data_IF_760296003342
#
_entry.id   IF_760296003342
#
_cell.length_a   1.000
_cell.length_b   1.000
_cell.length_c   1.000
_cell.angle_alpha   90.00
_cell.angle_beta   90.00
_cell.angle_gamma   90.00
#
_symmetry.space_group_name_H-M   'P 1'
#
loop_
_entity.id
_entity.type
_entity.pdbx_description
1 polymer ?
#
# COMPACT_ATOMS: atom_id res chain seq x y z
N UNK A 1 -137.46 36.90 -3.03
CA UNK A 1 -136.37 37.74 -2.73
C UNK A 1 -135.00 37.20 -2.53
N UNK A 2 -133.94 37.23 -2.75
CA UNK A 2 -133.15 37.20 -3.80
C UNK A 2 -131.87 37.02 -3.25
N UNK A 3 -130.66 36.37 -4.16
CA UNK A 3 -129.51 37.12 -3.36
C UNK A 3 -128.57 35.65 -3.62
N UNK A 4 -128.03 34.89 -3.82
CA UNK A 4 -126.57 33.50 -3.55
C UNK A 4 -126.07 34.27 -4.71
N UNK A 5 -124.73 35.04 -4.74
CA UNK A 5 -123.94 35.86 -5.54
C UNK A 5 -123.21 34.70 -6.01
N UNK A 6 -123.05 35.08 -7.71
CA UNK A 6 -122.08 34.52 -9.19
C UNK A 6 -121.21 35.46 -8.29
N UNK A 7 -119.35 34.58 -8.22
CA UNK A 7 -118.75 34.84 -7.78
C UNK A 7 -117.70 36.06 -8.49
N UNK A 8 -117.88 37.79 -7.85
CA UNK A 8 -117.78 38.38 -8.99
C UNK A 8 -116.15 39.12 -9.87
N UNK A 9 -116.31 39.17 -11.13
CA UNK A 9 -114.86 38.95 -11.58
C UNK A 9 -113.77 39.51 -10.36
N UNK A 10 -114.28 40.25 -9.40
CA UNK A 10 -112.72 40.73 -8.35
C UNK A 10 -112.55 39.52 -7.61
N UNK A 11 -113.21 38.75 -7.54
CA UNK A 11 -113.23 37.70 -6.13
C UNK A 11 -112.46 36.63 -7.02
N UNK A 12 -112.22 36.22 -8.36
CA UNK A 12 -111.53 35.47 -9.42
C UNK A 12 -110.36 36.05 -9.37
N UNK A 13 -110.40 37.61 -9.23
CA UNK A 13 -108.83 37.62 -9.85
C UNK A 13 -108.01 37.95 -8.45
N UNK A 14 -108.70 38.27 -7.41
CA UNK A 14 -107.72 37.63 -6.30
C UNK A 14 -107.09 36.44 -5.85
N UNK A 15 -107.77 35.44 -6.09
CA UNK A 15 -107.30 34.15 -6.13
C UNK A 15 -106.36 34.16 -7.02
N UNK A 16 -106.54 33.63 -8.12
CA UNK A 16 -105.77 33.66 -9.34
C UNK A 16 -104.15 34.53 -8.97
N UNK A 17 -104.48 35.99 -8.46
CA UNK A 17 -103.26 36.47 -8.17
C UNK A 17 -102.24 36.17 -6.67
N UNK A 18 -103.17 35.55 -5.51
CA UNK A 18 -103.11 34.65 -4.55
C UNK A 18 -102.14 33.26 -4.96
N UNK A 19 -102.36 32.51 -6.05
CA UNK A 19 -101.82 31.44 -6.77
C UNK A 19 -100.68 31.63 -7.49
N UNK A 20 -100.80 32.54 -7.92
CA UNK A 20 -99.55 33.42 -8.61
C UNK A 20 -98.38 33.14 -7.56
N UNK A 21 -98.70 34.03 -6.76
CA UNK A 21 -97.68 34.71 -5.34
C UNK A 21 -97.67 33.27 -4.38
N UNK A 22 -98.14 32.37 -4.92
CA UNK A 22 -97.86 30.82 -3.80
C UNK A 22 -97.04 29.86 -4.44
N UNK A 23 -97.10 29.99 -5.91
CA UNK A 23 -96.30 30.00 -6.96
C UNK A 23 -94.88 30.19 -7.04
N UNK A 24 -94.99 31.75 -6.94
CA UNK A 24 -93.43 32.27 -6.82
C UNK A 24 -92.76 32.10 -5.82
N UNK A 25 -93.30 31.74 -4.64
CA UNK A 25 -92.71 31.62 -2.85
C UNK A 25 -91.97 30.35 -3.04
N UNK A 26 -93.31 29.35 -3.58
CA UNK A 26 -92.56 27.67 -4.01
C UNK A 26 -91.30 27.66 -4.81
N UNK A 27 -91.09 28.65 -6.34
CA UNK A 27 -90.86 28.20 -6.98
C UNK A 27 -89.18 28.71 -6.42
N UNK A 28 -89.02 29.93 -5.41
CA UNK A 28 -87.84 30.79 -4.78
C UNK A 28 -87.06 29.95 -3.89
N UNK A 29 -88.19 29.00 -3.10
CA UNK A 29 -87.68 28.02 -1.96
C UNK A 29 -87.21 26.94 -2.44
N UNK A 30 -87.73 26.49 -3.95
CA UNK A 30 -86.87 25.64 -4.63
C UNK A 30 -85.57 26.45 -5.60
N UNK A 31 -85.41 27.37 -5.83
CA UNK A 31 -84.18 28.29 -6.03
C UNK A 31 -83.47 27.94 -4.67
N UNK A 32 -83.69 28.57 -3.85
CA UNK A 32 -82.99 28.35 -2.99
C UNK A 32 -82.18 27.00 -1.97
N UNK A 33 -82.85 25.47 -2.43
CA UNK A 33 -82.28 24.60 -1.96
C UNK A 33 -81.89 24.29 -3.23
N UNK A 34 -81.59 24.45 -4.20
CA UNK A 34 -81.21 24.14 -5.13
C UNK A 34 -79.37 24.94 -5.25
N UNK A 35 -79.55 26.00 -4.67
CA UNK A 35 -78.42 27.12 -4.70
C UNK A 35 -78.03 26.39 -3.34
N UNK A 36 -78.28 26.05 -2.06
CA UNK A 36 -77.67 24.98 -1.10
C UNK A 36 -77.22 23.92 -1.23
N UNK A 37 -77.83 23.05 -2.07
CA UNK A 37 -77.26 21.64 -2.85
C UNK A 37 -75.95 22.12 -3.78
N UNK A 38 -75.81 23.06 -4.63
CA UNK A 38 -74.99 23.40 -5.58
C UNK A 38 -73.66 23.37 -4.58
N UNK A 39 -73.76 24.26 -3.85
CA UNK A 39 -72.50 25.07 -2.61
C UNK A 39 -72.13 23.75 -2.17
N UNK A 40 -72.94 22.97 -1.65
CA UNK A 40 -72.61 22.14 -1.11
C UNK A 40 -71.97 20.91 -1.83
N UNK A 41 -72.54 20.57 -3.10
CA UNK A 41 -71.62 19.77 -4.11
C UNK A 41 -70.21 20.52 -4.57
N UNK A 42 -70.16 21.42 -4.71
CA UNK A 42 -68.97 22.21 -4.93
C UNK A 42 -67.57 22.12 -3.87
N UNK A 43 -68.27 22.18 -2.46
CA UNK A 43 -67.34 21.91 -1.49
C UNK A 43 -66.94 20.42 -1.62
N UNK A 44 -67.76 19.43 -1.73
CA UNK A 44 -67.38 17.96 -1.33
C UNK A 44 -66.98 17.68 -2.61
N UNK A 45 -66.70 18.54 -4.15
CA UNK A 45 -65.84 17.69 -5.29
C UNK A 45 -64.10 18.72 -4.92
N UNK A 46 -64.59 19.94 -4.14
CA UNK A 46 -63.05 20.79 -4.05
C UNK A 46 -62.39 19.99 -2.36
N UNK A 47 -62.95 18.83 -1.77
CA UNK A 47 -62.65 18.06 -1.09
C UNK A 47 -61.65 16.73 -1.64
N UNK A 48 -62.77 16.68 -2.57
CA UNK A 48 -62.66 15.06 -3.17
C UNK A 48 -61.29 15.40 -4.25
N UNK A 49 -60.97 16.53 -4.50
CA UNK A 49 -59.97 17.11 -5.74
C UNK A 49 -58.92 17.39 -4.89
N UNK A 50 -58.89 18.24 -3.55
CA UNK A 50 -57.42 17.98 -2.49
C UNK A 50 -57.34 16.77 -2.08
N UNK A 51 -58.10 15.52 -1.86
CA UNK A 51 -57.96 14.06 -1.18
C UNK A 51 -57.08 13.40 -2.50
N UNK A 52 -57.78 13.74 -3.93
CA UNK A 52 -57.19 13.01 -5.30
C UNK A 52 -55.63 13.72 -5.30
N UNK A 53 -55.38 14.90 -5.00
CA UNK A 53 -53.81 15.56 -5.29
C UNK A 53 -52.85 14.77 -3.49
N UNK A 54 -53.71 14.97 -2.35
CA UNK A 54 -52.47 14.16 -1.15
C UNK A 54 -52.57 12.97 -2.16
N UNK A 55 -53.10 12.47 -2.29
CA UNK A 55 -53.31 10.85 -2.95
C UNK A 55 -51.67 10.73 -4.16
N UNK A 56 -52.15 11.19 -5.15
CA UNK A 56 -51.13 11.63 -5.91
C UNK A 56 -49.85 11.78 -5.69
N UNK A 57 -49.64 12.86 -4.66
CA UNK A 57 -48.57 13.22 -4.12
C UNK A 57 -47.70 12.20 -3.28
N UNK A 58 -48.43 11.15 -2.37
CA UNK A 58 -48.26 10.11 -1.75
C UNK A 58 -47.52 8.87 -2.93
N UNK A 59 -48.27 8.67 -3.68
CA UNK A 59 -48.01 7.54 -4.84
C UNK A 59 -46.68 8.28 -5.38
N UNK A 60 -46.46 9.19 -5.78
CA UNK A 60 -44.96 9.79 -6.54
C UNK A 60 -43.97 9.78 -5.48
N UNK A 61 -44.22 10.33 -4.31
CA UNK A 61 -42.90 10.07 -3.19
C UNK A 61 -42.68 8.28 -3.16
N UNK A 62 -43.78 7.40 -2.85
CA UNK A 62 -43.43 6.15 -2.90
C UNK A 62 -42.70 5.61 -4.17
N UNK A 63 -42.94 6.02 -5.43
CA UNK A 63 -42.17 5.88 -6.67
C UNK A 63 -40.72 6.43 -6.97
N UNK A 64 -40.30 7.54 -6.11
CA UNK A 64 -39.69 7.98 -5.86
C UNK A 64 -37.90 6.86 -4.94
N UNK A 65 -39.12 6.56 -4.35
CA UNK A 65 -38.12 6.17 -2.66
C UNK A 65 -38.06 4.87 -3.12
N UNK A 66 -39.60 4.40 -4.02
CA UNK A 66 -38.43 2.94 -4.56
C UNK A 66 -37.49 2.98 -5.65
N UNK A 67 -37.50 4.08 -6.54
CA UNK A 67 -36.50 4.61 -7.52
C UNK A 67 -34.71 4.68 -7.04
N UNK A 68 -34.78 5.08 -5.81
CA UNK A 68 -33.76 5.41 -5.09
C UNK A 68 -33.61 3.96 -4.71
N UNK A 69 -34.06 3.19 -3.97
CA UNK A 69 -33.65 1.52 -3.63
C UNK A 69 -33.33 1.01 -4.83
N UNK A 70 -34.00 0.82 -6.37
CA UNK A 70 -33.44 0.17 -6.74
C UNK A 70 -32.09 0.83 -7.93
N UNK A 71 -31.93 1.93 -7.65
CA UNK A 71 -30.14 2.36 -8.03
C UNK A 71 -29.09 2.05 -6.99
N UNK A 72 -29.57 1.94 -5.64
CA UNK A 72 -28.24 1.47 -4.71
C UNK A 72 -28.28 -0.02 -4.88
N UNK A 73 -29.51 -1.13 -4.99
CA UNK A 73 -29.05 -1.91 -5.37
C UNK A 73 -28.65 -2.51 -6.91
N UNK A 74 -28.81 -1.80 -7.78
CA UNK A 74 -28.05 -1.74 -8.80
C UNK A 74 -26.57 -1.32 -8.80
N UNK A 75 -26.58 -0.27 -8.07
CA UNK A 75 -24.75 0.06 -7.69
C UNK A 75 -24.25 -1.07 -6.84
N UNK A 76 -25.10 -1.45 -5.89
CA UNK A 76 -24.29 -2.94 -5.44
C UNK A 76 -24.17 -3.85 -5.83
N UNK A 77 -25.22 -4.12 -7.46
CA UNK A 77 -24.64 -5.60 -8.21
C UNK A 77 -23.60 -5.50 -8.40
N UNK A 78 -23.59 -4.42 -9.12
CA UNK A 78 -22.21 -3.83 -9.95
C UNK A 78 -20.67 -4.16 -9.38
N UNK A 79 -20.99 -3.27 -8.24
CA UNK A 79 -19.93 -3.50 -7.26
C UNK A 79 -19.63 -5.16 -6.97
N UNK A 80 -20.10 -5.72 -6.90
CA UNK A 80 -19.98 -7.35 -6.43
C UNK A 80 -19.96 -8.13 -7.87
N UNK A 81 -19.97 -7.53 -8.75
CA UNK A 81 -19.59 -8.09 -10.57
C UNK A 81 -18.24 -7.47 -10.83
N UNK A 82 -18.17 -6.45 -10.19
CA UNK A 82 -16.10 -5.88 -10.68
C UNK A 82 -15.83 -6.71 -9.51
N UNK A 83 -15.72 -7.29 -7.85
CA UNK A 83 -15.34 -7.60 -7.16
C UNK A 83 -15.14 -9.04 -7.39
N UNK A 84 -16.33 -9.84 -8.09
CA UNK A 84 -16.15 -11.33 -8.73
C UNK A 84 -15.08 -11.38 -9.62
N UNK A 85 -14.88 -10.59 -10.62
CA UNK A 85 -14.11 -10.32 -11.52
C UNK A 85 -12.44 -10.27 -11.86
N UNK A 86 -12.48 -9.67 -10.03
CA UNK A 86 -11.01 -8.61 -9.80
C UNK A 86 -10.41 -10.57 -9.19
N UNK A 87 -11.38 -11.25 -8.79
CA UNK A 87 -11.23 -12.03 -8.01
C UNK A 87 -10.95 -13.34 -8.70
N UNK A 88 -11.15 -13.50 -9.91
CA UNK A 88 -11.54 -14.09 -11.00
C UNK A 88 -10.01 -13.76 -11.78
N UNK A 89 -9.74 -13.00 -11.93
CA UNK A 89 -8.60 -12.55 -12.30
C UNK A 89 -6.97 -12.46 -11.56
N UNK A 90 -7.79 -12.10 -10.47
CA UNK A 90 -6.29 -12.49 -9.21
C UNK A 90 -5.93 -14.24 -9.27
N UNK A 91 -6.85 -15.01 -9.44
CA UNK A 91 -7.03 -16.52 -9.11
C UNK A 91 -6.23 -16.89 -10.51
N UNK A 92 -6.45 -15.97 -11.56
CA UNK A 92 -5.75 -16.84 -12.65
C UNK A 92 -4.41 -16.34 -12.64
N UNK A 93 -4.10 -14.90 -12.54
CA UNK A 93 -2.67 -14.86 -12.18
C UNK A 93 -1.88 -15.58 -11.57
N UNK A 94 -2.44 -15.85 -10.30
CA UNK A 94 -1.76 -16.75 -9.91
C UNK A 94 -1.51 -18.28 -9.83
N UNK A 95 -2.37 -18.79 -10.79
CA UNK A 95 -2.36 -20.08 -11.45
C UNK A 95 -0.99 -19.79 -12.46
N UNK A 96 -0.95 -18.88 -13.17
CA UNK A 96 0.07 -18.91 -13.77
C UNK A 96 1.71 -18.38 -13.29
N UNK A 97 1.51 -17.68 -12.36
CA UNK A 97 2.62 -17.36 -11.96
C UNK A 97 3.05 -19.09 -10.87
N UNK A 98 2.21 -19.90 -10.46
CA UNK A 98 2.50 -21.02 -9.78
C UNK A 98 3.05 -22.39 -11.07
N UNK A 99 2.77 -21.82 -12.54
CA UNK A 99 2.86 -22.94 -13.09
C UNK A 99 4.51 -22.52 -13.80
N UNK A 100 4.53 -20.96 -13.86
CA UNK A 100 6.05 -20.20 -13.93
C UNK A 100 6.75 -20.52 -13.20
N UNK A 101 6.31 -20.87 -12.03
CA UNK A 101 7.39 -21.00 -10.83
C UNK A 101 7.84 -22.17 -10.64
N UNK A 102 7.39 -23.23 -11.49
CA UNK A 102 7.37 -24.87 -11.54
C UNK A 102 8.20 -24.90 -12.71
N UNK A 103 7.85 -24.19 -13.86
CA UNK A 103 9.23 -24.16 -14.96
C UNK A 103 10.23 -23.73 -14.74
N UNK A 104 10.36 -22.65 -13.95
CA UNK A 104 11.76 -22.06 -13.44
C UNK A 104 12.37 -23.07 -12.60
N UNK A 105 11.66 -23.71 -11.50
CA UNK A 105 12.28 -24.39 -11.04
C UNK A 105 12.81 -25.76 -11.52
N UNK A 106 12.42 -26.41 -12.66
CA UNK A 106 12.73 -27.47 -13.46
C UNK A 106 13.89 -27.04 -14.15
N UNK A 107 14.00 -25.46 -14.86
CA UNK A 107 14.53 -25.39 -15.62
C UNK A 107 16.45 -25.04 -14.98
N UNK A 108 16.09 -24.71 -13.51
CA UNK A 108 17.28 -24.35 -12.56
C UNK A 108 17.76 -25.74 -12.24
N UNK A 109 16.77 -27.12 -11.69
CA UNK A 109 16.74 -27.93 -11.99
C UNK A 109 18.03 -28.78 -12.96
N UNK A 110 17.82 -28.59 -14.47
CA UNK A 110 18.60 -29.34 -15.54
C UNK A 110 20.13 -27.72 -15.54
N UNK A 111 19.66 -26.89 -15.47
CA UNK A 111 21.38 -25.68 -15.56
C UNK A 111 21.94 -26.17 -14.04
N UNK A 112 21.43 -27.06 -12.77
CA UNK A 112 22.50 -27.46 -11.92
C UNK A 112 22.88 -28.63 -12.21
N UNK A 113 22.50 -29.63 -12.95
CA UNK A 113 22.98 -30.74 -12.92
C UNK A 113 24.11 -30.85 -14.33
N UNK A 114 23.64 -29.97 -15.55
CA UNK A 114 24.89 -29.46 -16.35
C UNK A 114 26.23 -28.87 -15.85
N UNK A 115 25.60 -28.19 -14.72
CA UNK A 115 26.78 -27.87 -14.44
C UNK A 115 27.78 -28.33 -13.22
N UNK A 116 27.37 -29.06 -12.68
CA UNK A 116 27.45 -30.03 -11.52
C UNK A 116 28.35 -31.09 -12.60
N UNK A 117 28.03 -31.47 -13.80
CA UNK A 117 28.59 -32.03 -15.26
C UNK A 117 29.87 -31.56 -15.37
N UNK A 118 30.18 -30.05 -15.94
CA UNK A 118 30.91 -29.39 -16.06
C UNK A 118 32.24 -29.45 -15.10
N UNK A 119 31.74 -28.92 -13.57
CA UNK A 119 32.11 -28.55 -12.84
C UNK A 119 33.35 -30.57 -12.32
N UNK A 120 32.80 -31.50 -12.28
CA UNK A 120 33.37 -32.67 -12.55
C UNK A 120 34.28 -33.29 -13.74
N UNK A 121 33.86 -32.11 -15.06
CA UNK A 121 35.02 -32.55 -15.93
C UNK A 121 36.03 -31.31 -15.79
N UNK A 122 35.86 -30.44 -15.28
CA UNK A 122 37.03 -29.34 -14.96
C UNK A 122 37.89 -29.83 -13.94
N UNK A 123 37.38 -30.44 -12.58
CA UNK A 123 38.32 -30.93 -11.46
C UNK A 123 39.04 -32.38 -12.01
N UNK A 124 38.70 -33.26 -12.97
CA UNK A 124 39.12 -34.03 -13.19
C UNK A 124 40.05 -33.85 -14.61
N UNK A 125 40.18 -32.80 -15.30
CA UNK A 125 40.82 -32.28 -16.07
C UNK A 125 42.34 -31.34 -15.31
N UNK A 126 41.69 -30.52 -14.48
CA UNK A 126 42.96 -30.10 -13.25
C UNK A 126 43.67 -31.35 -12.38
N UNK A 127 42.73 -32.18 -12.26
CA UNK A 127 43.71 -33.40 -11.50
C UNK A 127 44.60 -34.31 -12.71
N UNK A 128 44.12 -34.54 -13.73
CA UNK A 128 45.61 -35.04 -15.03
C UNK A 128 46.48 -33.57 -15.24
N UNK A 129 46.24 -32.67 -15.10
CA UNK A 129 47.24 -31.60 -15.14
C UNK A 129 47.78 -31.61 -14.37
N UNK A 130 47.60 -31.53 -13.57
CA UNK A 130 48.14 -31.47 -11.55
C UNK A 130 49.23 -32.88 -11.58
N UNK A 131 48.54 -34.23 -12.24
CA UNK A 131 49.16 -35.19 -12.37
C UNK A 131 50.58 -35.22 -13.11
N UNK A 132 50.36 -34.34 -14.08
CA UNK A 132 51.57 -34.22 -15.13
C UNK A 132 52.29 -33.35 -14.50
N UNK A 133 51.92 -32.09 -14.09
CA UNK A 133 53.06 -31.37 -13.03
C UNK A 133 53.64 -32.28 -12.49
N UNK A 134 52.98 -32.91 -11.11
CA UNK A 134 53.94 -33.72 -10.08
C UNK A 134 55.01 -34.73 -10.82
N UNK A 135 54.40 -35.05 -11.52
CA UNK A 135 55.55 -36.07 -12.64
C UNK A 135 57.06 -34.89 -12.87
N UNK A 136 56.87 -33.93 -13.21
CA UNK A 136 57.81 -32.85 -13.74
C UNK A 136 58.24 -32.38 -12.08
N UNK A 137 58.17 -32.59 -11.15
CA UNK A 137 58.05 -31.93 -10.15
C UNK A 137 58.96 -32.77 -8.75
N UNK A 138 59.28 -33.67 -8.93
CA UNK A 138 60.71 -34.62 -8.34
C UNK A 138 61.62 -33.58 -8.29
N UNK A 139 61.80 -32.59 -8.24
CA UNK A 139 62.68 -31.25 -8.31
C UNK A 139 62.30 -30.45 -7.61
N UNK A 140 62.14 -30.08 -6.43
CA UNK A 140 62.57 -28.57 -5.81
C UNK A 140 60.84 -28.40 -4.99
N UNK A 141 60.54 -28.57 -3.34
CA UNK A 141 60.33 -27.96 -2.36
C UNK A 141 58.86 -27.14 -2.63
N UNK A 142 58.23 -27.31 -1.14
CA UNK A 142 58.08 -26.13 -0.53
C UNK A 142 57.46 -25.46 -0.60
N UNK A 143 56.31 -24.93 -0.84
CA UNK A 143 55.25 -24.01 -0.77
C UNK A 143 53.15 -23.86 -0.87
N UNK A 144 52.99 -24.44 0.34
CA UNK A 144 51.88 -24.26 0.85
C UNK A 144 50.89 -23.80 -0.02
N UNK A 145 49.57 -24.58 -0.43
CA UNK A 145 48.27 -23.49 -1.11
C UNK A 145 47.36 -22.64 0.19
N UNK A 146 47.05 -21.37 -0.40
CA UNK A 146 46.46 -20.89 -0.16
C UNK A 146 45.55 -19.76 -1.23
N UNK A 147 44.78 -20.27 -1.87
CA UNK A 147 44.11 -19.48 -2.76
C UNK A 147 42.40 -20.25 -2.59
N UNK A 148 41.74 -20.08 -1.96
CA UNK A 148 40.82 -21.11 -1.61
C UNK A 148 39.62 -20.08 -0.93
N UNK A 149 40.04 -18.83 -0.29
CA UNK A 149 39.06 -18.79 0.88
C UNK A 149 38.82 -17.16 0.75
N UNK A 150 39.00 -15.77 -0.65
CA UNK A 150 38.93 -15.01 -0.84
C UNK A 150 37.59 -14.18 -0.29
N UNK A 151 36.81 -14.67 -0.22
CA UNK A 151 35.22 -14.62 -0.56
C UNK A 151 34.58 -14.50 1.02
N UNK A 152 35.36 -15.79 1.72
CA UNK A 152 34.86 -15.86 3.15
C UNK A 152 35.66 -15.20 3.83
N UNK A 153 36.93 -14.57 3.24
CA UNK A 153 37.61 -13.40 4.55
C UNK A 153 36.85 -12.09 4.88
N UNK A 154 35.92 -11.84 3.42
CA UNK A 154 36.04 -9.93 3.32
C UNK A 154 34.79 -9.67 4.86
N UNK A 155 34.37 -10.71 5.74
CA UNK A 155 33.35 -10.03 6.36
C UNK A 155 34.05 -10.43 7.85
N UNK A 156 34.19 -10.07 8.84
CA UNK A 156 33.87 -10.30 10.34
C UNK A 156 32.54 -10.14 11.14
N UNK A 157 32.44 -10.87 11.88
CA UNK A 157 31.53 -11.26 13.11
C UNK A 157 32.10 -10.82 14.45
N UNK A 158 31.48 -9.56 14.63
CA UNK A 158 32.09 -9.11 15.92
C UNK A 158 30.84 -8.94 17.17
N UNK A 159 30.65 -9.81 18.43
CA UNK A 159 30.10 -9.75 19.45
C UNK A 159 30.42 -8.16 20.23
N UNK A 160 29.25 -6.94 20.56
CA UNK A 160 29.57 -5.92 20.77
C UNK A 160 28.54 -5.75 22.29
N UNK A 161 29.11 -5.62 23.34
CA UNK A 161 28.21 -5.16 24.56
C UNK A 161 28.41 -4.07 24.53
N UNK A 162 26.75 -3.90 24.82
CA UNK A 162 26.63 -1.83 25.10
C UNK A 162 25.52 -1.91 26.59
N UNK A 163 26.40 -1.87 27.58
CA UNK A 163 25.59 -1.04 28.68
C UNK A 163 24.72 0.21 28.41
N UNK A 164 23.46 0.06 28.66
CA UNK A 164 22.05 0.88 28.75
C UNK A 164 21.63 1.14 30.14
N UNK A 165 22.56 1.24 31.19
CA UNK A 165 21.97 1.43 32.45
C UNK A 165 21.87 2.58 32.86
N UNK A 166 21.30 3.99 32.74
CA UNK A 166 20.60 4.92 33.20
C UNK A 166 19.87 6.08 32.01
N UNK A 167 20.03 5.15 30.94
CA UNK A 167 18.81 5.47 29.75
C UNK A 167 17.13 5.15 30.14
N UNK A 168 16.92 6.33 29.94
CA UNK A 168 15.08 6.28 29.62
C UNK A 168 15.04 5.62 28.78
N UNK A 169 13.34 4.80 28.60
CA UNK A 169 12.86 4.13 27.64
C UNK A 169 12.47 4.78 26.64
N UNK A 170 12.76 5.81 27.03
CA UNK A 170 11.89 6.86 25.55
C UNK A 170 13.14 7.84 25.17
N UNK A 171 14.35 7.87 26.13
CA UNK A 171 15.47 8.49 25.38
C UNK A 171 16.08 7.68 24.32
N UNK A 172 16.64 8.82 23.24
CA UNK A 172 17.30 8.60 21.99
C UNK A 172 18.44 7.57 22.30
N UNK A 173 18.56 6.53 21.38
CA UNK A 173 20.41 5.81 21.55
C UNK A 173 21.42 6.54 20.88
N UNK A 174 20.65 7.34 19.92
CA UNK A 174 21.82 8.21 19.31
C UNK A 174 22.01 7.44 17.72
N UNK A 175 21.39 6.00 17.56
CA UNK A 175 21.15 5.30 16.48
C UNK A 175 20.54 5.38 15.57
N UNK A 176 20.86 5.55 13.94
CA UNK A 176 20.05 5.43 12.91
C UNK A 176 19.95 4.24 12.33
N UNK A 177 19.22 3.82 11.61
CA UNK A 177 19.07 2.26 10.93
C UNK A 177 18.43 2.96 9.67
N UNK A 178 18.64 1.97 8.90
CA UNK A 178 18.45 2.15 7.35
C UNK A 178 18.35 0.22 6.99
N UNK A 179 17.34 0.22 6.22
CA UNK A 179 17.23 -1.11 5.81
C UNK A 179 15.59 -2.26 6.71
N UNK A 180 15.86 -3.25 6.47
CA UNK A 180 14.80 -4.32 7.34
C UNK A 180 13.72 -4.78 6.36
N UNK A 181 13.02 -5.57 7.20
CA UNK A 181 12.08 -6.15 6.22
C UNK A 181 11.26 -5.12 5.32
N UNK A 182 10.70 -3.50 5.94
CA UNK A 182 10.07 -2.96 5.51
C UNK A 182 10.14 -2.03 4.58
N UNK A 183 11.79 -2.01 4.62
CA UNK A 183 12.75 -0.46 4.14
C UNK A 183 13.74 -1.34 3.50
N UNK A 184 13.68 -2.61 2.49
CA UNK A 184 15.24 -2.95 2.35
C UNK A 184 16.50 -1.91 1.80
N UNK A 185 17.57 -2.01 1.88
CA UNK A 185 18.20 -0.97 1.64
C UNK A 185 19.11 -1.20 0.51
N UNK A 186 18.95 -2.75 0.20
CA UNK A 186 19.88 -3.52 -1.11
C UNK A 186 18.61 -4.29 -1.90
N UNK A 187 18.68 -4.57 -2.64
CA UNK A 187 17.47 -5.73 -3.39
C UNK A 187 17.90 -7.05 -3.24
N UNK A 188 16.63 -7.64 -2.38
CA UNK A 188 16.93 -9.19 -1.77
C UNK A 188 17.49 -8.77 -0.64
N UNK A 189 17.95 -7.85 0.47
CA UNK A 189 18.51 -7.79 1.22
C UNK A 189 17.30 -7.60 2.46
N UNK A 190 17.01 -8.28 3.23
CA UNK A 190 16.16 -7.39 4.27
C UNK A 190 17.30 -7.11 5.67
N UNK A 191 18.57 -7.46 5.37
CA UNK A 191 19.33 -7.00 6.66
C UNK A 191 19.03 -5.48 7.02
N UNK A 192 19.61 -5.70 8.40
CA UNK A 192 19.75 -3.81 9.51
C UNK A 192 21.09 -3.59 9.27
N UNK A 193 21.33 -1.92 9.05
CA UNK A 193 22.35 -1.50 8.67
C UNK A 193 22.68 -0.08 9.60
N UNK A 194 23.47 0.10 10.49
CA UNK A 194 23.62 1.28 10.67
C UNK A 194 24.06 2.38 9.88
N UNK A 195 23.38 3.19 9.94
CA UNK A 195 23.85 4.47 8.98
C UNK A 195 24.08 5.81 8.95
N UNK A 196 23.62 5.68 10.72
CA UNK A 196 24.88 7.00 11.86
C UNK A 196 24.65 6.71 13.29
N UNK A 197 25.84 7.06 13.92
CA UNK A 197 26.03 7.02 15.38
C UNK A 197 26.05 8.40 15.86
N UNK A 198 25.18 8.92 16.61
CA UNK A 198 24.93 10.31 16.97
C UNK A 198 26.71 10.46 18.06
N UNK A 199 27.55 12.03 17.80
CA UNK A 199 28.27 11.97 18.67
C UNK A 199 28.16 12.29 19.90
N UNK A 200 28.70 11.81 21.09
CA UNK A 200 28.64 11.57 21.88
C UNK A 200 27.49 10.47 23.08
N UNK A 201 26.91 9.81 22.31
CA UNK A 201 25.55 8.58 22.59
C UNK A 201 26.96 7.59 23.15
N UNK A 202 25.92 6.93 23.86
CA UNK A 202 26.21 5.49 24.16
C UNK A 202 26.84 4.48 23.73
N UNK A 203 26.57 4.89 22.23
CA UNK A 203 27.06 3.81 21.00
C UNK A 203 28.24 3.92 20.36
N UNK A 204 28.76 5.63 20.54
CA UNK A 204 29.72 6.25 19.99
C UNK A 204 30.84 4.98 20.57
N UNK A 205 32.07 4.81 19.13
CA UNK A 205 32.82 3.62 19.22
C UNK A 205 32.62 2.24 19.12
N UNK A 206 31.28 2.31 19.65
CA UNK A 206 30.85 0.43 19.72
C UNK A 206 30.21 0.30 18.55
N UNK A 207 29.30 0.93 17.85
CA UNK A 207 28.98 0.77 16.54
C UNK A 207 29.20 1.59 15.45
N UNK A 208 29.55 1.57 14.04
CA UNK A 208 30.00 2.04 13.24
C UNK A 208 28.61 2.26 12.11
N UNK A 209 28.69 3.34 11.49
CA UNK A 209 28.17 2.95 9.78
C UNK A 209 28.68 2.03 9.33
N UNK A 210 28.00 1.38 8.40
CA UNK A 210 27.76 0.25 7.73
C UNK A 210 27.95 -0.61 8.50
N UNK A 211 28.01 -0.87 10.05
CA UNK A 211 27.68 -2.46 10.78
C UNK A 211 26.41 -3.35 10.27
N UNK A 212 26.39 -3.73 9.88
CA UNK A 212 24.94 -4.95 9.31
C UNK A 212 24.44 -5.93 11.47
N UNK A 213 23.48 -5.52 11.38
CA UNK A 213 23.53 -5.79 12.68
C UNK A 213 22.36 -7.20 12.42
N UNK A 214 22.95 -8.26 12.80
CA UNK A 214 22.64 -9.92 12.36
C UNK A 214 21.25 -10.07 13.62
N UNK A 215 21.87 -9.85 15.12
CA UNK A 215 21.64 -10.17 16.32
C UNK A 215 20.90 -9.24 17.23
N UNK A 216 20.52 -8.56 18.00
CA UNK A 216 20.32 -7.73 19.51
C UNK A 216 19.60 -8.92 20.32
N UNK A 217 20.41 -9.37 21.72
CA UNK A 217 20.69 -10.04 22.66
C UNK A 217 19.51 -11.65 22.19
N UNK A 218 18.35 -11.88 22.27
CA UNK A 218 17.64 -13.82 21.71
C UNK A 218 17.24 -12.92 20.41
N UNK A 219 17.20 -11.83 19.58
CA UNK A 219 16.15 -11.37 18.50
C UNK A 219 17.19 -11.38 17.35
N UNK A 220 16.54 -12.65 16.56
CA UNK A 220 17.42 -12.31 15.23
C UNK A 220 17.04 -10.96 14.41
N UNK A 221 17.95 -10.62 14.10
CA UNK A 221 17.77 -9.33 12.97
C UNK A 221 17.33 -9.30 11.59
N UNK A 222 17.44 -10.82 10.69
CA UNK A 222 17.69 -10.77 9.28
C UNK A 222 16.63 -10.45 8.52
N UNK A 223 15.28 -10.52 8.78
CA UNK A 223 14.37 -10.30 8.81
C UNK A 223 13.23 -9.45 9.67
N UNK A 224 13.65 -8.68 10.30
CA UNK A 224 12.40 -7.63 11.09
C UNK A 224 12.97 -6.12 10.76
N UNK A 225 12.14 -5.64 11.15
CA UNK A 225 11.90 -4.20 10.98
C UNK A 225 12.89 -3.37 11.76
N UNK A 226 13.28 -1.97 11.11
CA UNK A 226 14.03 -1.15 12.29
C UNK A 226 13.47 -1.04 13.52
N UNK A 227 11.87 -1.16 13.82
CA UNK A 227 11.31 -0.90 15.00
C UNK A 227 11.88 -1.83 15.94
N UNK A 228 12.20 -2.90 15.49
CA UNK A 228 11.97 -3.68 15.81
C UNK A 228 12.61 -4.54 17.29
N UNK A 229 13.71 -3.91 16.17
CA UNK A 229 15.41 -4.03 16.60
C UNK A 229 15.35 -2.43 17.66
N UNK A 230 15.51 -1.40 17.89
CA UNK A 230 14.86 -0.40 18.49
C UNK A 230 14.41 -0.86 19.77
N UNK A 231 13.49 -1.44 19.71
CA UNK A 231 12.57 -1.66 20.79
C UNK A 231 13.14 -2.57 21.57
N UNK A 232 13.62 -3.49 20.92
CA UNK A 232 14.41 -4.64 22.25
C UNK A 232 15.89 -4.10 22.73
N UNK A 233 16.22 -3.41 21.86
CA UNK A 233 16.88 -2.79 22.53
C UNK A 233 17.11 -1.96 23.72
N UNK A 234 15.92 -0.71 23.49
CA UNK A 234 15.42 -0.43 25.02
C UNK A 234 14.91 -1.21 25.80
N UNK A 235 14.24 -2.40 25.83
CA UNK A 235 13.42 -3.17 26.51
C UNK A 235 14.67 -4.22 26.82
N UNK A 236 15.58 -4.10 27.16
CA UNK A 236 16.85 -4.99 27.23
C UNK A 236 17.77 -5.29 28.75
N UNK A 237 16.79 -4.23 29.49
CA UNK A 237 16.93 -4.15 30.45
C UNK A 237 18.33 -3.48 31.44
N UNK A 238 18.64 -2.98 30.84
CA UNK A 238 20.09 -2.00 31.37
C UNK A 238 21.34 -2.91 30.95
N UNK A 239 21.55 -3.44 29.88
CA UNK A 239 22.39 -3.86 28.94
C UNK A 239 21.49 -4.70 27.56
N UNK A 240 22.77 -4.12 26.21
CA UNK A 240 22.35 -4.95 25.25
C UNK A 240 23.58 -6.05 24.54
N UNK A 241 23.54 -7.03 24.33
CA UNK A 241 24.49 -7.88 23.22
C UNK A 241 24.18 -7.84 22.03
N UNK A 242 25.05 -7.10 21.06
CA UNK A 242 24.56 -6.93 19.90
C UNK A 242 25.46 -7.57 19.06
N UNK A 243 25.13 -8.63 17.79
CA UNK A 243 25.74 -9.42 16.97
C UNK A 243 26.02 -8.00 16.03
N UNK A 244 27.37 -7.99 15.04
CA UNK A 244 27.02 -6.94 14.09
C UNK A 244 28.02 -7.92 12.87
N UNK A 245 27.39 -7.89 11.75
CA UNK A 245 28.66 -8.63 10.93
C UNK A 245 29.28 -7.13 10.18
N UNK A 246 30.72 -6.92 10.21
CA UNK A 246 31.58 -5.92 9.26
C UNK A 246 32.41 -6.29 8.34
N UNK A 247 32.81 -5.56 7.47
CA UNK A 247 33.86 -5.88 6.31
C UNK A 247 34.96 -5.59 6.93
N UNK A 248 35.97 -6.77 6.90
CA UNK A 248 37.32 -6.45 6.93
C UNK A 248 37.95 -5.39 6.43
N UNK A 249 38.46 -4.87 7.16
CA UNK A 249 39.51 -3.76 7.06
C UNK A 249 40.59 -4.33 6.77
N UNK A 250 40.84 -4.93 5.87
CA UNK A 250 41.95 -5.83 5.54
C UNK A 250 42.36 -5.45 4.23
N UNK A 251 43.35 -5.01 3.81
CA UNK A 251 43.90 -5.01 3.08
C UNK A 251 43.62 -4.47 1.39
N UNK A 252 42.64 -3.23 1.16
CA UNK A 252 42.42 -2.54 0.10
C UNK A 252 43.39 -1.26 0.17
N UNK A 253 44.44 -1.24 -0.43
CA UNK A 253 45.25 -0.29 -0.81
C UNK A 253 43.93 0.93 -1.37
N UNK A 254 44.47 2.50 -0.71
CA UNK A 254 43.81 3.23 -1.35
C UNK A 254 43.49 3.37 -2.75
N UNK A 255 42.35 3.11 -3.71
CA UNK A 255 42.54 2.94 -4.89
C UNK A 255 41.50 4.25 -5.34
N UNK A 256 42.67 4.78 -6.29
CA UNK A 256 42.36 6.12 -7.34
C UNK A 256 41.89 5.15 -8.44
N UNK A 257 40.25 5.92 -8.64
CA UNK A 257 39.68 5.95 -10.29
C UNK A 257 39.55 7.27 -10.87
N UNK A 258 39.10 7.01 -12.20
CA UNK A 258 39.26 8.05 -13.40
C UNK A 258 37.99 7.94 -14.03
N UNK A 259 36.61 8.30 -13.66
CA UNK A 259 35.80 8.08 -14.20
C UNK A 259 35.60 9.14 -15.10
N UNK A 260 35.78 9.32 -16.72
CA UNK A 260 35.94 9.90 -17.60
C UNK A 260 34.18 10.70 -18.06
N UNK A 261 34.10 11.51 -17.61
CA UNK A 261 32.60 11.99 -17.97
C UNK A 261 32.42 12.77 -19.17
N UNK A 262 32.40 12.09 -20.16
CA UNK A 262 32.15 12.12 -21.75
C UNK A 262 30.79 12.27 -22.10
N UNK A 263 29.30 12.27 -21.20
CA UNK A 263 28.07 12.61 -21.82
C UNK A 263 27.60 11.33 -20.76
N UNK A 264 27.97 10.61 -19.97
CA UNK A 264 27.55 9.47 -19.07
C UNK A 264 27.23 10.22 -17.69
N UNK A 265 26.24 9.84 -16.67
CA UNK A 265 26.22 10.04 -15.78
C UNK A 265 27.46 9.07 -14.79
N UNK A 266 28.37 9.72 -13.78
CA UNK A 266 29.24 9.13 -12.76
C UNK A 266 28.61 7.73 -12.04
N UNK A 267 27.18 7.87 -11.62
CA UNK A 267 26.09 7.08 -11.26
C UNK A 267 26.79 6.79 -9.79
N UNK A 268 27.25 7.41 -8.88
CA UNK A 268 27.82 7.46 -7.53
C UNK A 268 26.80 8.85 -6.25
N UNK A 269 26.28 7.98 -5.55
CA UNK A 269 25.47 8.60 -4.45
C UNK A 269 26.40 8.25 -3.52
N UNK A 270 26.34 10.05 -2.90
CA UNK A 270 27.21 9.66 -1.50
C UNK A 270 26.18 9.83 -0.07
N UNK A 271 26.62 9.50 1.11
CA UNK A 271 25.78 9.39 1.87
C UNK A 271 26.90 10.32 2.80
N UNK A 272 26.07 10.83 4.25
CA UNK A 272 26.56 11.53 5.63
C UNK A 272 27.89 10.82 6.03
N UNK A 273 28.92 11.84 5.79
CA UNK A 273 30.52 11.06 6.17
C UNK A 273 31.21 10.71 4.69
N UNK A 274 30.80 10.91 3.59
CA UNK A 274 31.57 10.90 2.29
C UNK A 274 31.55 9.43 2.27
N UNK A 275 30.85 8.72 2.08
CA UNK A 275 30.58 7.10 1.94
C UNK A 275 29.87 6.78 0.39
N UNK A 276 30.15 6.16 -0.03
CA UNK A 276 29.17 5.70 -1.74
C UNK A 276 28.32 4.90 -0.66
N UNK A 277 26.52 5.32 -1.41
CA UNK A 277 25.92 4.83 -0.66
C UNK A 277 25.13 4.07 -1.58
N UNK A 278 25.17 4.03 -2.96
CA UNK A 278 24.80 3.49 -4.04
C UNK A 278 25.60 3.93 -5.17
N UNK A 279 25.40 2.72 -6.22
CA UNK A 279 26.25 2.75 -7.45
C UNK A 279 25.10 2.43 -8.33
N UNK A 280 24.85 3.54 -9.46
CA UNK A 280 23.74 3.38 -10.11
C UNK A 280 24.42 2.35 -11.25
N UNK A 281 23.32 0.69 -11.75
CA UNK A 281 23.69 0.04 -12.24
C UNK A 281 23.84 0.57 -14.38
N UNK A 282 24.81 -0.10 -14.69
CA UNK A 282 25.35 0.63 -15.81
C UNK A 282 26.32 1.97 -15.69
N UNK A 283 25.78 2.64 -15.09
CA UNK A 283 26.74 3.94 -14.95
C UNK A 283 28.11 3.76 -15.09
N UNK A 284 29.07 4.30 -14.78
CA UNK A 284 30.81 4.85 -15.54
C UNK A 284 31.16 3.97 -14.11
N UNK A 285 31.02 4.46 -12.73
CA UNK A 285 31.47 3.63 -11.77
C UNK A 285 31.06 2.38 -11.73
N UNK A 286 29.96 1.82 -12.10
CA UNK A 286 29.75 0.46 -11.95
C UNK A 286 30.38 -0.22 -12.79
N UNK A 287 30.45 0.14 -14.46
CA UNK A 287 31.30 -0.08 -15.14
C UNK A 287 32.83 -0.83 -14.86
N UNK A 288 33.51 0.31 -13.89
CA UNK A 288 35.05 0.77 -14.00
C UNK A 288 35.42 -0.30 -12.60
N UNK A 289 34.09 -0.83 -11.28
CA UNK A 289 34.22 -2.06 -10.97
C UNK A 289 35.40 -1.53 -9.79
N UNK A 290 35.95 -1.09 -9.54
CA UNK A 290 36.89 -0.70 -8.76
C UNK A 290 36.56 -0.10 -7.81
N UNK A 291 35.11 0.49 -7.64
CA UNK A 291 34.11 1.22 -6.52
C UNK A 291 33.57 0.30 -5.94
N UNK A 292 33.06 0.36 -4.66
CA UNK A 292 31.93 0.20 -3.86
C UNK A 292 31.34 0.44 -3.44
N UNK A 293 29.66 -0.29 -2.97
CA UNK A 293 28.58 0.77 -1.55
C UNK A 293 29.80 0.32 -0.63
N UNK A 294 29.70 1.10 0.44
CA UNK A 294 30.35 1.48 1.58
C UNK A 294 31.89 2.55 1.69
N UNK A 295 32.54 2.36 0.46
CA UNK A 295 33.53 2.74 0.21
C UNK A 295 33.85 4.18 0.39
N UNK A 296 34.99 4.99 1.30
CA UNK A 296 35.06 6.17 1.84
C UNK A 296 35.67 6.93 0.26
N UNK A 297 34.68 8.15 0.57
CA UNK A 297 35.54 8.98 -0.31
C UNK A 297 36.75 9.76 0.24
N UNK A 298 37.72 9.64 -0.35
CA UNK A 298 38.70 10.83 0.28
C UNK A 298 39.39 11.71 -0.50
N UNK A 299 39.12 11.91 -1.40
CA UNK A 299 39.63 13.02 -2.50
C UNK A 299 39.22 12.74 -3.94
N UNK A 300 38.15 13.93 -4.57
CA UNK A 300 38.14 13.80 -5.49
C UNK A 300 38.47 15.19 -6.29
N UNK A 301 39.33 14.71 -7.84
CA UNK A 301 40.39 15.72 -8.44
C UNK A 301 41.36 16.43 -7.68
N UNK A 302 41.80 15.40 -6.90
CA UNK A 302 43.05 15.92 -6.03
C UNK A 302 42.36 17.27 -4.37
N UNK A 303 41.57 17.24 -4.54
CA UNK A 303 40.77 18.07 -3.41
C UNK A 303 40.01 17.07 -2.47
N UNK A 304 40.76 17.28 -1.30
CA UNK A 304 40.39 16.34 0.50
C UNK A 304 38.85 16.65 0.13
N UNK A 305 38.40 15.99 0.46
CA UNK A 305 36.64 16.36 0.81
C UNK A 305 36.40 16.01 2.41
#
# INVERSE_FOLDING_TARGET
DPHELQPTTMDLFGKCQKERMDNLDQANQELDKLRKHADKLQSELQEALQEAEVSKRRRDWAFSERDKIVLERESIRSLCDRLRRERDRAVSDLAEALRDSDDIKKQRNETTKELNVLKEKMEAQLEKESRMLQLHATSHNYSHDSAIDNDLQEWDTEVVEIDLVGLASDEDLGLDLIGGRDDPQYPNDSGIYVSCVAKGSILEGKLRPNDCIIRVNNLDCTNVSKRVVLETMRSSGGAAIIVVRRRKVGARSLYTTQLQLSNYEHGLTLETGIYISKISPGSLAAKEGNLAVGDRVLSINNKTM
#
